data_IF_416030880540
#
_entry.id   IF_416030880540
#
_cell.length_a   1.000
_cell.length_b   1.000
_cell.length_c   1.000
_cell.angle_alpha   90.00
_cell.angle_beta   90.00
_cell.angle_gamma   90.00
#
_symmetry.space_group_name_H-M   'P 1'
#
loop_
_entity.id
_entity.type
_entity.pdbx_description
1 polymer ?
#
# COMPACT_ATOMS: atom_id res chain seq x y z
N UNK A 1 48.28 25.23 32.09
CA UNK A 1 47.55 26.22 31.56
C UNK A 1 46.06 25.67 32.15
N UNK A 2 44.90 26.73 32.27
CA UNK A 2 43.99 26.13 33.48
C UNK A 2 42.90 25.97 32.63
N UNK A 3 42.69 24.29 32.78
CA UNK A 3 41.16 24.10 32.24
C UNK A 3 40.20 25.35 32.64
N UNK A 4 39.81 25.39 31.68
CA UNK A 4 38.17 26.17 31.89
C UNK A 4 37.06 25.36 31.57
N UNK A 5 36.80 24.76 33.09
CA UNK A 5 35.51 23.77 32.59
C UNK A 5 34.68 24.82 32.45
N UNK A 6 33.91 25.34 31.37
CA UNK A 6 32.80 26.02 31.08
C UNK A 6 31.64 24.66 31.11
N UNK A 7 31.19 25.06 32.61
CA UNK A 7 30.36 24.45 33.01
C UNK A 7 29.12 24.31 32.35
N UNK A 8 29.03 23.47 31.60
CA UNK A 8 27.75 23.74 30.17
C UNK A 8 26.51 23.57 31.04
N UNK A 9 26.36 23.45 32.19
CA UNK A 9 25.13 23.08 32.79
C UNK A 9 23.60 23.66 32.74
N UNK A 10 24.04 24.87 31.83
CA UNK A 10 22.77 25.90 31.22
C UNK A 10 22.24 24.84 29.66
N UNK A 11 23.11 24.08 29.77
CA UNK A 11 22.60 23.03 27.98
C UNK A 11 21.23 22.71 27.68
N UNK A 12 20.65 23.40 26.32
CA UNK A 12 19.79 23.20 25.60
C UNK A 12 18.44 23.07 26.36
N UNK A 13 17.59 23.90 26.80
CA UNK A 13 15.84 23.94 27.07
C UNK A 13 15.55 22.82 26.80
N UNK A 14 15.89 22.22 25.60
CA UNK A 14 15.25 20.86 24.51
C UNK A 14 15.62 19.64 25.00
N UNK A 15 17.03 19.80 25.60
CA UNK A 15 17.66 18.42 25.96
C UNK A 15 16.62 17.96 27.63
N UNK A 16 16.08 18.61 27.91
CA UNK A 16 15.29 18.70 28.89
C UNK A 16 14.05 18.05 29.24
N UNK A 17 13.60 17.82 27.71
CA UNK A 17 12.54 17.42 27.49
C UNK A 17 12.40 15.80 27.62
N UNK A 18 10.90 15.70 28.29
CA UNK A 18 10.22 14.02 28.54
C UNK A 18 11.09 13.28 27.09
N UNK A 19 11.75 11.69 26.87
CA UNK A 19 12.05 11.18 25.51
C UNK A 19 11.10 10.65 24.78
N UNK A 20 9.64 11.12 25.22
CA UNK A 20 8.25 11.06 24.31
C UNK A 20 7.81 12.00 23.50
N UNK A 21 8.65 12.95 23.94
CA UNK A 21 8.26 14.51 23.55
C UNK A 21 9.21 14.73 22.35
N UNK A 22 10.63 14.35 23.09
CA UNK A 22 11.95 14.67 21.75
C UNK A 22 11.28 13.32 20.34
N UNK A 23 10.64 11.95 20.80
CA UNK A 23 10.36 11.00 20.07
C UNK A 23 9.12 11.62 18.94
N UNK A 24 8.73 12.32 19.61
CA UNK A 24 7.30 12.85 18.78
C UNK A 24 8.03 14.14 17.47
N UNK A 25 8.98 14.92 18.14
CA UNK A 25 9.54 16.45 17.22
C UNK A 25 10.04 15.63 16.45
N UNK A 26 11.28 14.25 16.62
CA UNK A 26 11.72 14.35 15.39
C UNK A 26 10.89 13.18 15.02
N UNK A 27 9.47 12.43 14.81
CA UNK A 27 8.61 11.68 13.86
C UNK A 27 8.08 12.73 13.51
N UNK A 28 8.11 14.12 13.50
CA UNK A 28 7.63 14.75 12.68
C UNK A 28 8.21 14.83 10.94
N UNK A 29 9.45 14.84 11.31
CA UNK A 29 10.80 14.80 9.91
C UNK A 29 10.59 13.46 9.13
N UNK A 30 9.55 12.64 9.71
CA UNK A 30 9.38 11.47 9.40
C UNK A 30 8.70 11.53 7.97
N UNK A 31 7.91 12.33 7.87
CA UNK A 31 6.94 12.49 7.10
C UNK A 31 7.16 12.95 5.93
N UNK A 32 8.50 13.36 5.37
CA UNK A 32 9.37 13.95 4.31
C UNK A 32 10.29 12.75 3.46
N UNK A 33 9.75 11.73 2.53
CA UNK A 33 10.54 10.96 1.21
C UNK A 33 11.55 11.62 0.92
N UNK A 34 12.71 10.51 1.65
CA UNK A 34 13.78 9.93 1.46
C UNK A 34 15.08 10.45 0.87
N UNK A 35 15.59 12.05 1.42
CA UNK A 35 16.66 12.49 1.50
C UNK A 35 17.15 12.80 3.00
N UNK A 36 15.85 13.86 3.06
CA UNK A 36 16.03 14.05 4.75
C UNK A 36 16.12 13.77 5.42
N UNK A 37 15.40 12.83 6.23
CA UNK A 37 15.60 11.67 6.81
C UNK A 37 16.77 11.20 7.78
N UNK A 38 17.66 10.69 6.62
CA UNK A 38 18.95 10.50 6.76
C UNK A 38 19.77 11.49 7.56
N UNK A 39 19.40 12.92 6.79
CA UNK A 39 20.80 14.15 6.99
C UNK A 39 20.15 14.74 8.44
N UNK A 40 19.10 14.87 8.64
CA UNK A 40 18.45 14.78 9.41
C UNK A 40 19.06 14.32 10.89
N UNK A 41 19.13 12.87 10.68
CA UNK A 41 19.37 11.69 11.47
C UNK A 41 20.68 12.03 12.27
N UNK A 42 21.75 12.13 10.72
CA UNK A 42 22.73 12.58 10.97
C UNK A 42 23.51 13.83 11.40
N UNK A 43 22.43 15.05 11.09
CA UNK A 43 22.98 16.50 12.18
C UNK A 43 22.86 16.10 13.61
N UNK A 44 21.13 15.64 14.18
CA UNK A 44 20.70 15.67 15.28
C UNK A 44 21.43 14.65 16.34
N UNK A 45 21.87 13.35 15.57
CA UNK A 45 23.18 12.49 16.28
C UNK A 45 24.46 13.32 16.60
N UNK A 46 24.78 14.31 16.11
CA UNK A 46 25.68 14.67 16.82
C UNK A 46 25.93 15.83 17.56
N UNK A 47 24.87 16.20 18.21
CA UNK A 47 24.59 17.25 19.43
C UNK A 47 24.79 16.17 21.02
N UNK A 48 23.66 15.56 20.66
CA UNK A 48 24.44 14.62 22.43
C UNK A 48 24.27 12.90 22.43
N UNK A 49 24.58 12.15 23.21
CA UNK A 49 24.15 10.67 23.13
C UNK A 49 22.86 10.20 22.88
N UNK A 50 22.13 10.95 23.76
CA UNK A 50 20.66 10.70 24.33
C UNK A 50 20.06 11.10 21.94
N UNK A 51 20.26 11.87 22.06
CA UNK A 51 19.94 12.25 20.55
C UNK A 51 20.34 11.77 19.50
N UNK A 52 21.44 11.04 19.42
CA UNK A 52 21.64 9.65 18.55
C UNK A 52 21.07 8.30 18.46
N UNK A 53 21.11 8.27 20.03
CA UNK A 53 19.74 7.20 19.88
C UNK A 53 18.85 6.70 19.61
N UNK A 54 18.40 7.77 20.28
CA UNK A 54 16.81 8.39 19.68
C UNK A 54 16.28 8.47 18.21
N UNK A 55 17.67 9.14 17.31
CA UNK A 55 17.73 9.04 15.69
C UNK A 55 17.85 7.97 15.36
N UNK A 56 18.73 6.49 15.62
CA UNK A 56 18.96 5.43 15.58
C UNK A 56 17.65 4.71 15.65
N UNK A 57 17.16 4.79 16.99
CA UNK A 57 15.68 4.21 16.95
C UNK A 57 14.39 4.68 15.73
N UNK A 58 14.29 6.11 15.69
CA UNK A 58 13.47 6.20 14.56
C UNK A 58 14.10 5.36 13.33
N UNK A 59 15.20 5.72 12.90
CA UNK A 59 15.77 5.18 11.39
C UNK A 59 15.54 3.41 11.40
N UNK A 60 15.47 2.27 12.58
CA UNK A 60 15.35 1.40 12.25
C UNK A 60 14.10 1.08 12.72
N UNK A 61 13.15 2.06 13.35
CA UNK A 61 11.55 1.56 13.30
C UNK A 61 10.75 1.09 12.18
N UNK A 62 11.70 1.96 10.82
CA UNK A 62 10.92 1.84 9.62
C UNK A 62 12.22 1.84 8.75
N UNK A 63 12.61 0.10 8.73
CA UNK A 63 13.52 -0.18 8.24
C UNK A 63 13.41 -0.68 6.57
N UNK A 64 14.39 0.05 6.20
CA UNK A 64 14.28 -0.39 4.45
C UNK A 64 15.21 -1.37 4.06
N UNK A 65 15.17 -2.59 3.64
CA UNK A 65 15.81 -3.14 2.67
C UNK A 65 16.17 -3.28 1.55
N UNK A 66 16.55 -2.55 0.75
CA UNK A 66 16.81 -2.00 -0.96
C UNK A 66 18.09 -3.16 -1.52
N UNK A 67 18.85 -3.45 -0.49
CA UNK A 67 19.76 -4.45 -0.73
C UNK A 67 20.31 -5.24 0.06
N UNK A 68 21.08 -6.14 0.84
CA UNK A 68 21.27 -7.88 1.10
C UNK A 68 22.24 -6.76 2.27
N UNK A 69 23.20 -5.91 1.74
CA UNK A 69 23.83 -5.21 2.81
C UNK A 69 24.06 -3.55 3.26
N UNK A 70 22.33 -3.47 3.43
CA UNK A 70 22.12 -2.15 4.25
C UNK A 70 23.51 -1.47 5.66
N UNK A 71 23.18 -0.41 5.17
CA UNK A 71 24.08 -0.12 6.69
C UNK A 71 23.30 -0.29 7.67
N UNK A 72 22.13 -0.41 7.71
CA UNK A 72 21.43 -0.66 9.34
C UNK A 72 21.33 -1.73 9.11
N UNK A 73 21.42 -2.69 8.17
CA UNK A 73 21.60 -4.70 8.65
C UNK A 73 22.97 -4.06 9.57
N UNK A 74 23.88 -3.41 9.00
CA UNK A 74 25.60 -3.67 9.53
C UNK A 74 24.91 -3.42 10.88
N UNK A 75 24.53 -2.29 11.41
CA UNK A 75 23.81 -1.26 12.90
C UNK A 75 23.27 -2.70 13.45
N UNK A 76 22.56 -3.61 12.72
CA UNK A 76 21.29 -4.44 13.81
C UNK A 76 22.26 -5.92 14.10
N UNK A 77 23.51 -6.08 13.20
CA UNK A 77 24.45 -7.23 13.34
C UNK A 77 25.37 -6.78 14.51
N UNK A 78 25.61 -5.15 14.30
CA UNK A 78 26.73 -4.75 15.12
C UNK A 78 26.06 -4.74 16.37
N UNK A 79 25.03 -4.51 16.96
CA UNK A 79 24.08 -3.74 18.05
C UNK A 79 22.64 -4.88 17.91
N UNK A 80 22.83 -5.87 18.52
CA UNK A 80 21.64 -6.56 18.74
C UNK A 80 20.59 -6.07 19.56
N UNK A 81 20.52 -4.80 20.46
CA UNK A 81 19.19 -4.31 21.41
C UNK A 81 18.62 -3.80 20.44
N UNK A 82 19.04 -2.99 19.34
CA UNK A 82 18.60 -2.44 18.49
C UNK A 82 17.28 -3.07 17.07
N UNK A 83 17.15 -4.58 17.08
CA UNK A 83 16.51 -5.07 16.52
C UNK A 83 14.99 -5.26 17.22
N UNK A 84 14.85 -4.85 18.61
CA UNK A 84 13.94 -4.67 19.27
C UNK A 84 13.11 -3.61 18.65
N UNK A 85 13.49 -2.49 18.24
CA UNK A 85 13.07 -1.30 17.89
C UNK A 85 11.87 -1.11 16.36
N UNK A 86 12.46 -2.10 15.37
CA UNK A 86 11.80 -2.69 13.97
C UNK A 86 10.58 -2.51 14.11
N UNK A 87 10.24 -1.75 13.65
CA UNK A 87 7.99 -2.21 13.65
C UNK A 87 7.94 -2.28 12.13
N UNK A 88 8.50 -1.44 11.37
CA UNK A 88 7.95 -1.68 10.07
C UNK A 88 9.72 -1.91 9.11
N UNK A 89 8.74 -2.93 8.11
CA UNK A 89 10.12 -4.26 7.45
C UNK A 89 9.47 -3.88 6.27
N UNK A 90 10.41 -3.18 5.22
CA UNK A 90 10.67 -2.80 3.78
C UNK A 90 11.78 -3.57 3.37
N UNK A 91 11.18 -4.65 2.61
CA UNK A 91 12.00 -5.47 1.45
C UNK A 91 11.59 -5.42 0.15
N UNK A 92 12.77 -4.85 -0.73
CA UNK A 92 12.25 -4.89 -2.11
C UNK A 92 13.45 -5.84 -2.52
N UNK A 93 12.67 -6.35 -3.78
CA UNK A 93 13.66 -7.66 -4.92
C UNK A 93 13.17 -6.76 -6.30
N UNK A 94 14.56 -6.52 -6.54
CA UNK A 94 14.98 -5.78 -7.89
C UNK A 94 15.39 -6.86 -8.82
N UNK A 95 15.26 -6.74 -9.92
CA UNK A 95 15.71 -7.89 -10.82
C UNK A 95 17.41 -7.49 -11.03
N UNK A 96 17.93 -7.48 -10.33
CA UNK A 96 19.27 -7.77 -10.50
C UNK A 96 19.68 -9.09 -10.15
N UNK A 97 21.19 -9.66 -10.55
CA UNK A 97 22.30 -11.20 -10.29
C UNK A 97 22.31 -11.88 -8.61
N UNK A 98 21.70 -10.82 -7.94
CA UNK A 98 21.82 -11.05 -6.47
C UNK A 98 20.52 -11.57 -5.43
N UNK A 99 19.79 -11.70 -6.90
CA UNK A 99 18.25 -11.56 -5.73
C UNK A 99 18.52 -12.56 -4.83
N UNK A 100 18.64 -13.82 -5.32
CA UNK A 100 18.70 -15.03 -4.52
C UNK A 100 19.74 -14.92 -3.46
N UNK A 101 20.86 -14.67 -3.31
CA UNK A 101 21.73 -14.28 -1.92
C UNK A 101 20.63 -13.07 -1.25
N UNK A 102 20.20 -12.27 -1.11
CA UNK A 102 19.17 -11.31 -0.96
C UNK A 102 18.21 -11.78 -0.20
N UNK A 103 17.46 -12.62 -1.34
CA UNK A 103 16.41 -13.85 -0.22
C UNK A 103 16.31 -14.57 0.83
N UNK A 104 18.00 -15.16 0.24
CA UNK A 104 18.41 -16.15 1.48
C UNK A 104 19.19 -15.24 2.56
N UNK A 105 19.52 -14.55 2.20
CA UNK A 105 20.16 -13.55 4.04
C UNK A 105 18.66 -12.97 4.54
N UNK A 106 17.84 -12.94 3.58
CA UNK A 106 16.63 -12.08 4.49
C UNK A 106 15.55 -13.28 5.42
N UNK A 107 15.58 -14.52 4.58
CA UNK A 107 14.87 -15.58 5.24
C UNK A 107 15.50 -16.44 6.49
N UNK A 108 16.82 -16.05 6.22
CA UNK A 108 17.85 -16.58 7.49
C UNK A 108 17.80 -15.73 8.63
N UNK A 109 17.63 -14.27 8.36
CA UNK A 109 17.52 -13.28 9.88
C UNK A 109 15.86 -13.21 10.15
N UNK A 110 14.93 -13.63 9.55
CA UNK A 110 13.58 -13.75 9.35
C UNK A 110 13.68 -15.21 10.56
N UNK A 111 14.32 -15.92 10.22
CA UNK A 111 14.08 -17.72 10.86
C UNK A 111 15.22 -17.47 12.13
N UNK A 112 15.68 -16.44 12.30
CA UNK A 112 16.58 -16.13 13.38
C UNK A 112 16.09 -15.16 14.56
N UNK A 113 14.49 -15.09 13.71
CA UNK A 113 13.87 -14.00 15.01
C UNK A 113 14.16 -11.97 14.65
N UNK A 114 15.27 -12.36 14.07
CA UNK A 114 15.72 -11.08 13.97
C UNK A 114 14.46 -9.59 13.79
N UNK A 115 13.56 -9.78 13.20
CA UNK A 115 12.65 -9.00 13.53
C UNK A 115 11.26 -9.41 14.38
N UNK A 116 11.33 -10.18 15.65
CA UNK A 116 10.64 -10.23 16.51
C UNK A 116 9.62 -9.09 17.04
N UNK A 117 10.21 -7.54 16.89
CA UNK A 117 8.41 -7.02 16.88
C UNK A 117 8.11 -6.15 16.07
N UNK A 118 8.37 -6.63 14.82
CA UNK A 118 7.71 -6.04 13.31
C UNK A 118 6.49 -6.23 13.66
N UNK A 119 5.55 -5.08 13.31
CA UNK A 119 4.20 -4.62 13.34
C UNK A 119 3.60 -5.09 11.69
N UNK A 120 4.48 -4.44 11.34
CA UNK A 120 4.12 -4.67 9.70
C UNK A 120 4.96 -4.93 8.47
N UNK A 121 4.99 -5.81 7.43
CA UNK A 121 5.65 -6.20 6.84
C UNK A 121 5.60 -5.65 4.98
N UNK A 122 6.04 -5.18 4.30
CA UNK A 122 6.31 -4.97 3.10
C UNK A 122 6.86 -5.46 2.32
N UNK A 123 6.63 -6.59 1.61
CA UNK A 123 7.38 -7.21 0.43
C UNK A 123 6.97 -6.21 -0.93
N UNK A 124 8.10 -5.97 -1.96
CA UNK A 124 8.31 -5.32 -3.08
C UNK A 124 8.51 -6.22 -3.98
N UNK A 125 8.03 -7.15 -4.85
CA UNK A 125 8.82 -7.59 -5.89
C UNK A 125 8.93 -7.16 -7.47
N UNK A 126 10.21 -6.83 -8.06
CA UNK A 126 10.01 -6.39 -9.52
C UNK A 126 11.16 -7.66 -9.92
N UNK A 127 10.70 -8.96 -9.89
CA UNK A 127 11.64 -9.85 -10.58
C UNK A 127 10.53 -11.11 -11.54
N UNK A 128 11.48 -12.15 -12.05
CA UNK A 128 10.59 -13.23 -12.98
C UNK A 128 10.29 -13.95 -12.38
N UNK A 129 11.52 -14.03 -11.27
CA UNK A 129 11.79 -15.60 -10.22
C UNK A 129 10.62 -15.86 -9.03
N UNK A 130 9.68 -16.31 -9.10
CA UNK A 130 8.54 -16.15 -8.05
C UNK A 130 9.24 -17.25 -6.98
N UNK A 131 10.37 -17.73 -6.78
CA UNK A 131 10.88 -19.31 -6.03
C UNK A 131 11.53 -18.00 -4.50
N UNK A 132 12.14 -16.81 -4.90
CA UNK A 132 12.28 -16.21 -4.32
C UNK A 132 11.82 -15.55 -2.96
N UNK A 133 10.50 -15.02 -3.97
CA UNK A 133 9.46 -14.21 -3.26
C UNK A 133 8.77 -16.08 -2.26
N UNK A 134 8.77 -16.90 -2.73
CA UNK A 134 8.12 -18.27 -2.00
C UNK A 134 9.13 -18.55 -0.62
N UNK A 135 10.44 -18.12 -0.85
CA UNK A 135 10.74 -18.37 -0.18
C UNK A 135 11.14 -17.81 1.43
N UNK A 136 11.31 -16.01 0.85
CA UNK A 136 10.86 -14.86 1.99
C UNK A 136 9.54 -15.04 2.47
N UNK A 137 8.69 -15.25 2.22
CA UNK A 137 7.31 -15.00 1.98
C UNK A 137 6.56 -16.45 3.40
N UNK A 138 7.40 -17.58 2.87
CA UNK A 138 7.30 -18.68 3.81
C UNK A 138 8.13 -18.55 4.94
N UNK A 139 9.37 -17.98 5.22
CA UNK A 139 10.59 -17.82 6.48
C UNK A 139 9.33 -17.07 7.32
N UNK A 140 8.48 -15.58 6.58
CA UNK A 140 7.77 -14.60 7.32
C UNK A 140 6.70 -15.78 8.07
N UNK A 141 5.74 -17.03 7.26
CA UNK A 141 4.93 -17.63 7.85
C UNK A 141 5.40 -18.59 9.10
N UNK A 142 6.20 -19.18 8.84
CA UNK A 142 6.74 -19.75 9.81
C UNK A 142 7.72 -19.30 11.12
N UNK A 143 7.87 -17.97 11.06
CA UNK A 143 8.57 -17.51 11.80
C UNK A 143 7.68 -16.24 12.19
N UNK A 144 6.74 -15.91 12.23
CA UNK A 144 5.64 -15.03 12.36
C UNK A 144 6.11 -14.39 13.45
N UNK A 145 6.23 -12.86 13.54
CA UNK A 145 6.65 -12.21 14.60
C UNK A 145 5.23 -11.96 14.98
N UNK A 146 5.34 -12.34 16.76
CA UNK A 146 4.07 -12.21 17.65
C UNK A 146 2.94 -10.90 17.29
N UNK A 147 3.99 -9.68 17.05
CA UNK A 147 3.44 -8.45 16.87
C UNK A 147 2.88 -7.87 15.29
N UNK A 148 3.27 -9.04 14.23
CA UNK A 148 2.65 -8.95 12.93
C UNK A 148 1.00 -8.31 12.84
N UNK A 149 0.75 -7.57 12.28
CA UNK A 149 -0.51 -7.16 12.02
C UNK A 149 -1.17 -6.84 10.48
N UNK A 150 -0.22 -6.38 9.66
CA UNK A 150 0.01 -5.80 8.40
C UNK A 150 1.03 -6.14 7.65
N UNK A 151 0.05 -7.02 6.43
CA UNK A 151 1.05 -7.52 5.23
C UNK A 151 0.58 -6.84 3.95
N UNK A 152 1.62 -5.96 3.55
CA UNK A 152 1.73 -5.53 1.89
C UNK A 152 2.76 -5.86 1.14
N UNK A 153 2.06 -6.32 -0.23
CA UNK A 153 2.76 -7.16 -0.75
C UNK A 153 2.64 -6.02 -2.49
N UNK A 154 3.56 -5.95 -2.82
CA UNK A 154 3.71 -5.01 -4.21
C UNK A 154 4.21 -6.17 -5.14
N UNK A 155 3.79 -6.29 -6.24
CA UNK A 155 4.11 -7.17 -7.32
C UNK A 155 4.57 -6.28 -8.26
N UNK A 156 5.77 -6.33 -9.06
CA UNK A 156 6.08 -5.35 -10.64
C UNK A 156 6.45 -6.43 -11.50
N UNK A 157 5.56 -7.46 -12.32
CA UNK A 157 6.61 -7.90 -12.90
C UNK A 157 7.80 -6.93 -13.97
N UNK A 158 8.64 -7.85 -14.20
CA UNK A 158 9.63 -6.87 -15.44
C UNK A 158 9.10 -6.98 -16.32
N UNK A 159 8.75 -6.00 -16.76
CA UNK A 159 8.57 -5.64 -18.64
C UNK A 159 9.70 -6.62 -18.99
N UNK A 160 9.21 -6.98 -20.39
CA UNK A 160 10.35 -7.59 -21.18
C UNK A 160 10.22 -6.17 -21.53
N UNK A 161 11.16 -5.18 -21.86
CA UNK A 161 11.24 -3.99 -22.59
C UNK A 161 12.92 -4.80 -23.62
N UNK A 162 12.45 -4.25 -24.82
CA UNK A 162 11.32 -3.61 -25.62
C UNK A 162 10.93 -4.02 -26.92
N UNK A 163 9.70 -3.92 -26.65
CA UNK A 163 8.86 -4.43 -28.33
C UNK A 163 9.71 -4.66 -29.39
N UNK A 164 10.17 -5.69 -29.28
CA UNK A 164 11.13 -6.22 -31.22
C UNK A 164 10.04 -7.01 -31.04
N UNK A 165 9.44 -6.84 -32.53
CA UNK A 165 8.34 -7.87 -33.78
C UNK A 165 9.29 -8.83 -34.13
N UNK A 166 10.50 -8.55 -33.56
CA UNK A 166 11.68 -10.37 -34.09
C UNK A 166 10.97 -11.24 -33.64
N UNK A 167 10.30 -11.60 -34.81
CA UNK A 167 9.23 -12.91 -34.80
C UNK A 167 10.06 -14.48 -33.71
N UNK A 168 11.10 -14.34 -32.94
CA UNK A 168 11.47 -14.85 -32.24
C UNK A 168 12.04 -15.34 -30.93
N UNK A 169 11.01 -14.52 -30.25
CA UNK A 169 11.19 -14.27 -28.96
C UNK A 169 10.55 -15.53 -28.44
N UNK A 170 11.10 -16.34 -27.91
CA UNK A 170 10.65 -17.67 -27.28
C UNK A 170 10.62 -17.16 -25.90
N UNK A 171 9.33 -17.21 -24.74
CA UNK A 171 9.43 -16.67 -23.20
C UNK A 171 10.74 -17.86 -22.86
N UNK A 172 11.62 -17.09 -22.53
CA UNK A 172 12.56 -18.60 -22.11
C UNK A 172 11.79 -19.41 -20.69
N UNK A 173 12.65 -20.37 -21.32
CA UNK A 173 11.77 -21.86 -20.46
C UNK A 173 11.84 -21.40 -18.98
N UNK A 174 10.34 -21.48 -18.31
CA UNK A 174 10.54 -21.29 -17.45
C UNK A 174 11.04 -22.65 -16.48
N UNK A 175 12.16 -22.80 -16.69
CA UNK A 175 12.47 -23.96 -15.66
C UNK A 175 12.14 -24.09 -14.34
N UNK A 176 11.43 -25.79 -14.13
CA UNK A 176 10.88 -26.06 -12.96
C UNK A 176 11.33 -25.52 -12.00
N UNK A 177 10.93 -25.48 -11.03
CA UNK A 177 11.69 -25.27 -9.60
C UNK A 177 12.52 -26.25 -9.30
N UNK A 178 14.13 -26.18 -9.25
CA UNK A 178 14.75 -27.36 -8.31
C UNK A 178 14.07 -27.97 -6.71
N UNK A 179 13.01 -27.56 -6.46
CA UNK A 179 12.83 -28.49 -5.47
C UNK A 179 11.06 -28.03 -5.43
N UNK A 180 10.28 -29.01 -5.54
CA UNK A 180 8.83 -28.45 -5.23
C UNK A 180 7.73 -28.31 -4.36
N UNK A 181 8.60 -28.67 -3.55
CA UNK A 181 8.39 -27.46 -2.05
C UNK A 181 8.33 -25.95 -2.36
N UNK A 182 8.87 -25.45 -3.51
CA UNK A 182 9.51 -23.94 -3.50
C UNK A 182 7.82 -23.72 -3.94
N UNK A 183 6.89 -24.49 -4.75
CA UNK A 183 6.08 -23.79 -5.34
C UNK A 183 4.75 -23.74 -4.99
N UNK A 184 4.77 -23.44 -3.45
CA UNK A 184 4.05 -23.07 -2.62
C UNK A 184 4.06 -22.36 -1.55
N UNK A 185 3.59 -21.38 -1.86
CA UNK A 185 3.83 -19.52 -1.04
C UNK A 185 3.16 -19.88 0.07
N UNK A 186 3.12 -20.03 1.15
CA UNK A 186 2.61 -19.70 3.20
C UNK A 186 2.42 -18.32 3.00
N UNK A 187 1.61 -17.97 3.53
CA UNK A 187 1.22 -16.15 3.90
C UNK A 187 1.03 -16.91 5.86
N UNK A 188 1.48 -16.02 6.23
CA UNK A 188 1.50 -15.61 7.67
C UNK A 188 -0.51 -14.95 8.11
N UNK A 189 -1.08 -15.88 9.01
CA UNK A 189 -2.43 -16.20 9.61
C UNK A 189 -2.64 -15.14 10.49
N UNK A 190 -3.64 -14.50 11.09
CA UNK A 190 -3.94 -13.55 12.17
C UNK A 190 -3.56 -12.33 11.27
N UNK A 191 -3.14 -11.68 10.43
CA UNK A 191 -3.39 -10.71 9.92
C UNK A 191 -4.74 -9.59 10.03
N UNK A 192 -4.65 -8.26 10.81
CA UNK A 192 -5.51 -7.27 10.34
C UNK A 192 -5.90 -6.40 9.33
N UNK A 193 -4.95 -6.19 8.57
CA UNK A 193 -4.47 -5.43 7.11
C UNK A 193 -3.98 -6.06 6.35
N UNK A 194 -4.85 -6.59 4.97
CA UNK A 194 -3.79 -6.61 4.20
C UNK A 194 -3.70 -5.82 2.58
N UNK A 195 -2.70 -5.41 1.78
CA UNK A 195 -2.44 -4.79 1.12
C UNK A 195 -1.99 -5.45 -0.42
N UNK A 196 -2.54 -5.63 -1.11
CA UNK A 196 -2.44 -6.17 -2.19
C UNK A 196 -2.23 -5.57 -3.77
N UNK A 197 -0.92 -5.05 -4.53
CA UNK A 197 -0.58 -4.01 -5.40
C UNK A 197 0.11 -5.10 -6.41
N UNK A 198 -0.14 -5.25 -7.53
CA UNK A 198 0.06 -5.92 -8.96
C UNK A 198 0.22 -4.75 -9.93
N UNK A 199 1.22 -4.82 -10.63
CA UNK A 199 1.08 -4.07 -12.15
C UNK A 199 0.15 -4.50 -12.87
N UNK A 200 -0.65 -4.15 -13.95
CA UNK A 200 -1.82 -4.52 -14.70
C UNK A 200 -0.42 -5.67 -15.02
N UNK A 201 -1.21 -6.76 -15.45
CA UNK A 201 -0.61 -7.75 -16.33
C UNK A 201 -1.18 -7.65 -17.46
N UNK A 202 -0.06 -7.16 -18.39
CA UNK A 202 -1.08 -6.61 -20.24
C UNK A 202 -1.19 -8.17 -20.62
N UNK A 203 -2.67 -8.18 -21.83
CA UNK A 203 -2.86 -9.57 -21.93
C UNK A 203 -2.69 -10.56 -22.31
N UNK A 204 -1.43 -10.36 -22.80
CA UNK A 204 -0.34 -11.47 -23.40
C UNK A 204 0.99 -11.98 -22.98
N UNK A 205 1.32 -11.64 -21.33
CA UNK A 205 1.72 -12.23 -20.41
C UNK A 205 0.32 -12.88 -19.55
N UNK A 206 -0.18 -13.55 -20.44
CA UNK A 206 -1.18 -14.81 -19.51
C UNK A 206 -0.84 -14.95 -18.08
N UNK A 207 -1.71 -15.59 -17.36
CA UNK A 207 -1.55 -15.89 -15.85
C UNK A 207 -0.72 -16.79 -15.76
N UNK A 208 0.30 -17.54 -16.66
CA UNK A 208 1.15 -18.32 -16.80
C UNK A 208 2.46 -17.79 -15.81
N UNK A 209 2.64 -16.80 -15.72
CA UNK A 209 3.63 -16.04 -14.95
C UNK A 209 3.99 -15.77 -13.48
N UNK A 210 3.02 -16.03 -12.91
CA UNK A 210 2.98 -16.13 -11.46
C UNK A 210 2.34 -17.62 -10.87
N UNK A 211 3.84 -17.92 -10.34
CA UNK A 211 2.96 -19.53 -10.47
C UNK A 211 2.85 -19.77 -8.77
N UNK A 212 1.97 -18.69 -8.25
CA UNK A 212 1.47 -18.26 -7.04
C UNK A 212 0.11 -17.55 -7.17
N UNK A 213 -0.71 -17.64 -6.24
CA UNK A 213 -2.06 -16.78 -6.15
C UNK A 213 -1.65 -15.63 -5.44
N UNK A 214 -1.93 -14.30 -5.78
CA UNK A 214 -1.86 -13.04 -4.98
C UNK A 214 -2.59 -12.37 -3.95
N UNK A 215 -4.44 -13.61 -4.25
CA UNK A 215 -5.33 -13.03 -3.30
C UNK A 215 -5.25 -14.40 -2.06
N UNK A 216 -4.20 -15.71 -2.29
CA UNK A 216 -4.14 -16.72 -1.04
C UNK A 216 -3.72 -15.75 0.50
N UNK A 217 -3.02 -14.74 0.57
CA UNK A 217 -3.00 -14.08 1.73
C UNK A 217 -4.31 -13.85 2.41
N UNK A 218 -5.13 -13.69 1.59
CA UNK A 218 -7.06 -13.48 2.56
C UNK A 218 -6.94 -14.80 3.04
N UNK A 219 -7.28 -15.58 2.31
CA UNK A 219 -7.35 -17.03 2.85
C UNK A 219 -7.00 -17.08 4.14
N UNK A 220 -5.62 -16.95 4.26
CA UNK A 220 -4.70 -17.21 5.91
C UNK A 220 -5.26 -16.59 6.82
N UNK A 221 -5.96 -15.52 6.86
CA UNK A 221 -6.75 -14.45 7.82
C UNK A 221 -7.80 -14.13 7.75
N UNK A 222 -8.56 -14.80 7.20
CA UNK A 222 -10.24 -14.77 7.15
C UNK A 222 -10.98 -13.99 8.46
N UNK A 223 -10.17 -14.87 9.63
CA UNK A 223 -11.51 -14.61 10.85
C UNK A 223 -10.41 -13.61 11.82
N UNK A 224 -9.43 -13.02 11.08
CA UNK A 224 -9.32 -11.45 12.04
C UNK A 224 -8.61 -10.02 10.90
N UNK A 225 -9.14 -10.49 9.53
CA UNK A 225 -9.16 -9.33 8.56
C UNK A 225 -10.06 -8.02 8.75
N UNK A 226 -9.56 -7.42 8.86
CA UNK A 226 -10.17 -5.84 9.10
C UNK A 226 -10.25 -4.80 8.03
N UNK A 227 -9.26 -4.70 7.33
CA UNK A 227 -8.59 -3.81 6.43
C UNK A 227 -8.10 -4.60 5.13
N UNK A 228 -8.53 -4.33 4.08
CA UNK A 228 -8.10 -4.81 2.71
C UNK A 228 -7.70 -3.52 1.81
N UNK A 229 -6.67 -4.05 0.88
CA UNK A 229 -6.43 -2.60 0.08
C UNK A 229 -5.86 -3.42 -1.10
N UNK A 230 -6.51 -3.38 -2.03
CA UNK A 230 -6.18 -4.47 -3.36
C UNK A 230 -6.29 -3.99 -4.96
N UNK A 231 -5.42 -4.17 -5.58
CA UNK A 231 -5.75 -3.70 -6.94
C UNK A 231 -6.13 -4.70 -8.18
N UNK A 232 -7.42 -3.86 -8.64
CA UNK A 232 -8.56 -4.33 -9.06
C UNK A 232 -8.27 -5.43 -10.11
N UNK A 233 -6.75 -4.71 -11.16
CA UNK A 233 -6.50 -6.31 -12.06
C UNK A 233 -5.97 -7.08 -11.34
N UNK A 234 -5.64 -7.31 -10.42
CA UNK A 234 -5.14 -8.40 -9.86
C UNK A 234 -6.66 -8.89 -9.26
N UNK A 235 -7.47 -9.11 -9.54
CA UNK A 235 -8.39 -10.07 -9.19
C UNK A 235 -9.55 -11.01 -9.87
N UNK A 236 -9.05 -12.27 -9.29
CA UNK A 236 -9.53 -13.26 -10.07
C UNK A 236 -10.94 -13.68 -9.01
N UNK A 237 -12.48 -13.76 -9.65
CA UNK A 237 -13.44 -14.50 -8.52
C UNK A 237 -13.25 -15.68 -8.40
N UNK A 238 -12.52 -16.62 -9.10
CA UNK A 238 -12.88 -17.79 -9.20
C UNK A 238 -12.02 -18.24 -7.74
N UNK A 239 -10.84 -17.48 -7.58
CA UNK A 239 -10.19 -18.11 -6.48
C UNK A 239 -10.64 -17.37 -4.91
N UNK A 240 -11.34 -16.49 -4.89
CA UNK A 240 -11.78 -16.15 -3.80
C UNK A 240 -13.65 -16.92 -3.46
N UNK A 241 -13.69 -17.81 -4.48
CA UNK A 241 -15.04 -18.62 -4.28
C UNK A 241 -15.03 -19.41 -2.87
N UNK A 242 -15.92 -19.14 -2.27
CA UNK A 242 -15.78 -19.54 -0.85
C UNK A 242 -15.21 -19.32 0.47
N UNK A 243 -14.62 -18.07 0.35
CA UNK A 243 -13.62 -17.26 1.01
C UNK A 243 -14.65 -16.20 2.09
N UNK A 244 -15.29 -16.45 3.23
CA UNK A 244 -15.55 -15.11 4.66
C UNK A 244 -14.52 -14.42 4.76
N UNK A 245 -14.57 -13.56 4.67
CA UNK A 245 -13.93 -12.37 5.44
C UNK A 245 -15.16 -11.40 6.81
N UNK A 246 -15.63 -11.58 7.23
CA UNK A 246 -17.01 -11.03 7.87
C UNK A 246 -16.24 -9.88 8.86
N UNK A 247 -15.12 -9.97 8.95
CA UNK A 247 -14.66 -8.66 10.05
C UNK A 247 -13.94 -7.71 9.47
N UNK A 248 -14.34 -7.48 7.96
CA UNK A 248 -13.50 -6.61 7.11
C UNK A 248 -14.53 -5.31 7.07
N UNK A 249 -14.36 -4.64 7.52
CA UNK A 249 -15.00 -3.01 7.62
C UNK A 249 -14.25 -1.91 6.30
N UNK A 250 -12.80 -2.15 6.31
CA UNK A 250 -12.36 -1.51 5.41
C UNK A 250 -11.73 -1.46 3.99
N UNK A 251 -12.44 -1.52 2.83
CA UNK A 251 -11.72 -1.72 1.37
C UNK A 251 -11.16 -0.61 0.68
N UNK A 252 -10.04 -0.86 0.11
CA UNK A 252 -9.47 0.18 -0.70
C UNK A 252 -9.19 -0.39 -1.87
N UNK A 253 -9.32 0.07 -2.84
CA UNK A 253 -9.47 -0.10 -4.28
C UNK A 253 -8.62 0.69 -5.35
N UNK A 254 -8.03 -0.04 -5.81
CA UNK A 254 -6.77 0.50 -6.97
C UNK A 254 -7.41 0.20 -8.17
N UNK A 255 -8.02 0.85 -8.70
CA UNK A 255 -8.79 0.59 -10.05
C UNK A 255 -7.57 0.77 -11.36
N UNK A 256 -7.88 -0.37 -11.97
CA UNK A 256 -6.74 -0.48 -13.46
C UNK A 256 -7.26 0.29 -14.62
N UNK A 257 -6.44 0.60 -15.25
CA UNK A 257 -6.80 1.13 -16.46
C UNK A 257 -8.14 0.65 -17.45
N UNK A 258 -8.56 -0.56 -17.61
CA UNK A 258 -9.94 -1.12 -17.81
C UNK A 258 -10.78 -0.89 -16.84
N UNK A 259 -11.92 -0.73 -17.93
CA UNK A 259 -13.58 -0.93 -17.06
C UNK A 259 -13.41 -2.08 -16.77
N UNK A 260 -13.71 -2.31 -14.91
CA UNK A 260 -13.64 -3.45 -14.63
C UNK A 260 -14.92 -3.97 -14.61
N UNK A 261 -14.82 -5.18 -15.03
CA UNK A 261 -16.57 -5.98 -15.20
C UNK A 261 -16.94 -5.72 -14.08
N UNK A 262 -18.46 -5.92 -13.85
CA UNK A 262 -19.19 -6.00 -13.02
C UNK A 262 -18.68 -6.86 -11.62
N UNK A 263 -18.44 -8.07 -12.15
CA UNK A 263 -17.97 -9.25 -11.23
C UNK A 263 -17.30 -9.22 -10.29
N UNK A 264 -16.21 -8.04 -10.04
CA UNK A 264 -15.75 -7.97 -9.33
C UNK A 264 -16.40 -7.19 -7.98
N UNK A 265 -17.19 -6.53 -8.08
CA UNK A 265 -17.60 -6.09 -6.81
C UNK A 265 -19.06 -6.52 -6.19
N UNK A 266 -19.39 -7.78 -7.06
CA UNK A 266 -20.40 -8.49 -6.53
C UNK A 266 -19.54 -10.21 -5.81
N UNK A 267 -18.33 -10.24 -6.05
CA UNK A 267 -17.41 -10.98 -5.63
C UNK A 267 -16.99 -10.31 -4.27
N UNK A 268 -16.77 -9.57 -4.45
CA UNK A 268 -15.91 -8.49 -3.13
C UNK A 268 -17.32 -8.24 -1.97
N UNK A 269 -18.54 -8.39 -2.61
CA UNK A 269 -19.75 -8.02 -1.63
C UNK A 269 -19.62 -9.36 -0.76
N UNK A 270 -19.23 -11.02 -1.53
CA UNK A 270 -19.86 -12.29 -1.17
C UNK A 270 -18.66 -12.40 -0.18
N UNK A 271 -17.12 -11.75 -0.17
CA UNK A 271 -16.14 -11.99 0.17
C UNK A 271 -15.67 -11.16 1.49
N UNK A 272 -16.55 -10.07 1.41
CA UNK A 272 -16.85 -9.03 2.20
C UNK A 272 -17.56 -8.05 2.56
N UNK A 273 -18.79 -8.98 3.13
CA UNK A 273 -20.22 -8.52 3.59
C UNK A 273 -20.39 -7.16 4.20
N UNK A 274 -18.91 -6.83 4.78
CA UNK A 274 -19.39 -6.41 6.17
C UNK A 274 -18.86 -4.56 5.84
N UNK A 275 -18.16 -4.71 4.65
CA UNK A 275 -17.37 -2.88 4.52
C UNK A 275 -18.33 -1.94 4.92
N UNK A 276 -17.77 -0.95 5.62
CA UNK A 276 -18.51 0.58 6.19
C UNK A 276 -17.92 1.46 5.94
N UNK A 277 -16.36 1.32 5.35
CA UNK A 277 -15.92 2.11 4.64
C UNK A 277 -14.88 1.64 3.28
N UNK A 278 -15.12 2.37 2.11
CA UNK A 278 -14.90 2.34 0.80
C UNK A 278 -14.00 3.49 0.39
N UNK A 279 -13.05 3.14 -0.17
CA UNK A 279 -11.94 3.66 -0.48
C UNK A 279 -11.93 3.27 -2.38
N UNK A 280 -12.33 4.35 -2.96
CA UNK A 280 -11.86 4.15 -4.64
C UNK A 280 -10.91 5.33 -5.40
N UNK A 281 -9.48 4.28 -5.48
CA UNK A 281 -8.57 5.02 -6.26
C UNK A 281 -8.34 4.63 -7.51
N UNK A 282 -8.26 5.80 -8.33
CA UNK A 282 -7.66 5.32 -9.95
C UNK A 282 -6.18 4.94 -9.85
N UNK A 283 -5.90 3.94 -10.25
CA UNK A 283 -4.40 3.80 -10.79
C UNK A 283 -4.58 3.83 -12.33
N UNK A 284 -3.92 5.01 -12.99
CA UNK A 284 -3.32 6.05 -13.90
C UNK A 284 -1.92 5.71 -13.84
N UNK A 285 -1.33 4.52 -14.34
CA UNK A 285 0.32 4.56 -14.79
C UNK A 285 0.68 5.22 -16.16
N UNK A 286 0.96 6.69 -15.35
CA UNK A 286 1.85 7.67 -16.10
C UNK A 286 2.23 7.93 -17.02
N UNK A 287 2.54 6.60 -17.58
CA UNK A 287 4.09 6.67 -19.16
C UNK A 287 3.20 5.62 -20.23
N UNK A 288 2.18 5.02 -20.44
CA UNK A 288 1.86 4.23 -21.18
C UNK A 288 0.87 4.68 -22.39
N UNK A 289 0.19 5.66 -21.73
CA UNK A 289 -0.89 6.27 -22.88
C UNK A 289 -0.65 7.49 -23.33
N UNK A 290 0.19 6.53 -24.87
CA UNK A 290 0.68 7.45 -25.66
C UNK A 290 0.14 9.16 -25.97
N UNK A 291 1.12 10.13 -26.00
CA UNK A 291 0.64 11.58 -26.45
C UNK A 291 -0.70 11.24 -27.46
N UNK A 292 -2.23 11.50 -26.74
CA UNK A 292 -3.07 12.12 -27.35
C UNK A 292 -4.76 11.40 -27.16
N UNK A 293 -4.88 10.09 -26.53
CA UNK A 293 -5.93 9.97 -26.00
C UNK A 293 -6.57 10.43 -24.74
N UNK A 294 -6.78 11.78 -25.34
CA UNK A 294 -7.94 12.01 -23.82
C UNK A 294 -9.24 11.07 -23.60
N UNK A 295 -8.64 9.94 -22.92
CA UNK A 295 -10.33 9.05 -22.55
C UNK A 295 -10.69 9.82 -21.60
N UNK A 296 -11.34 10.86 -21.70
CA UNK A 296 -12.56 10.94 -20.36
C UNK A 296 -13.19 9.60 -19.83
N UNK A 297 -12.35 9.56 -19.18
CA UNK A 297 -13.37 8.12 -18.19
C UNK A 297 -14.26 8.86 -17.77
N UNK A 298 -15.25 8.41 -17.84
CA UNK A 298 -16.38 9.11 -16.54
C UNK A 298 -16.37 8.43 -15.53
N UNK A 299 -16.49 9.66 -14.13
CA UNK A 299 -16.26 9.23 -12.89
C UNK A 299 -17.63 8.06 -12.56
N UNK A 300 -19.05 8.68 -13.06
CA UNK A 300 -19.51 7.43 -13.28
C UNK A 300 -19.24 6.00 -13.81
N UNK A 301 -18.75 5.79 -15.05
CA UNK A 301 -18.97 4.59 -15.79
C UNK A 301 -17.59 3.93 -14.53
N UNK A 302 -16.58 4.45 -13.66
CA UNK A 302 -15.82 3.98 -13.32
C UNK A 302 -16.08 3.19 -11.95
N UNK A 303 -17.18 3.89 -11.45
CA UNK A 303 -17.53 3.22 -9.91
C UNK A 303 -18.99 3.25 -9.91
N UNK A 304 -19.69 3.28 -10.64
CA UNK A 304 -21.16 2.70 -10.55
C UNK A 304 -20.82 1.32 -9.77
N UNK A 305 -20.39 0.19 -10.52
CA UNK A 305 -20.44 -1.15 -9.90
C UNK A 305 -20.35 -1.58 -8.45
N UNK A 306 -19.66 -0.27 -7.81
CA UNK A 306 -19.61 -0.65 -6.42
C UNK A 306 -21.31 -0.17 -5.36
N UNK A 307 -21.89 -0.14 -6.29
CA UNK A 307 -23.42 -0.04 -5.90
C UNK A 307 -23.84 -1.46 -5.34
N UNK A 308 -23.43 -2.54 -5.05
CA UNK A 308 -23.84 -3.60 -4.63
C UNK A 308 -23.07 -3.97 -3.44
N UNK A 309 -21.98 -2.62 -2.50
CA UNK A 309 -21.93 -2.91 -1.19
C UNK A 309 -22.99 -2.42 -0.08
N UNK A 310 -23.76 -2.67 0.13
CA UNK A 310 -25.28 -2.24 1.24
C UNK A 310 -24.61 -1.70 2.47
N UNK A 311 -23.77 -2.01 2.92
CA UNK A 311 -23.48 -1.53 4.47
C UNK A 311 -22.76 -0.74 4.52
N UNK A 312 -22.39 -0.05 3.07
CA UNK A 312 -20.90 1.10 3.04
C UNK A 312 -21.93 2.30 3.86
N UNK A 313 -21.09 3.32 4.86
CA UNK A 313 -21.20 4.29 5.59
C UNK A 313 -20.73 5.55 4.62
N UNK A 314 -19.43 5.35 4.10
CA UNK A 314 -18.47 6.06 3.82
C UNK A 314 -17.71 5.57 2.73
N UNK A 315 -17.56 6.40 1.93
CA UNK A 315 -16.65 6.58 0.63
C UNK A 315 -16.12 7.66 0.23
N UNK A 316 -14.96 7.16 -0.22
CA UNK A 316 -13.47 8.41 -0.62
C UNK A 316 -13.04 8.01 -2.02
N UNK A 317 -13.70 8.52 -2.89
CA UNK A 317 -13.61 8.41 -4.41
C UNK A 317 -11.97 9.31 -4.61
N UNK A 318 -11.08 8.96 -5.14
CA UNK A 318 -9.77 9.75 -5.84
C UNK A 318 -10.31 9.83 -7.32
N UNK A 319 -10.01 10.59 -8.20
CA UNK A 319 -10.28 11.19 -9.26
C UNK A 319 -9.22 11.52 -10.09
N UNK A 320 -8.56 11.42 -11.24
CA UNK A 320 -7.50 12.26 -11.86
C UNK A 320 -8.60 12.87 -12.79
N UNK A 321 -8.05 14.41 -13.19
CA UNK A 321 -8.09 14.87 -14.27
C UNK A 321 -6.80 14.48 -15.13
N UNK A 322 -6.77 14.21 -16.12
CA UNK A 322 -6.07 13.82 -17.79
C UNK A 322 -6.45 15.33 -18.41
N UNK A 323 -6.29 16.35 -18.73
CA UNK A 323 -6.49 17.09 -19.87
C UNK A 323 -7.25 18.62 -19.02
N UNK A 324 -7.04 19.55 -19.77
CA UNK A 324 -7.94 21.04 -19.12
C UNK A 324 -7.99 21.17 -17.81
N UNK A 325 -7.03 21.28 -17.00
CA UNK A 325 -7.33 21.96 -15.73
C UNK A 325 -7.81 22.90 -15.82
N UNK A 326 -9.43 22.82 -15.21
CA UNK A 326 -10.33 24.52 -14.60
C UNK A 326 -8.98 25.57 -13.65
N UNK A 327 -9.86 26.45 -14.74
CA UNK A 327 -7.89 27.41 -14.03
C UNK A 327 -8.52 28.10 -12.65
N UNK A 328 -9.54 28.05 -12.35
CA UNK A 328 -10.11 28.29 -10.90
C UNK A 328 -11.10 26.78 -10.38
N UNK A 329 -10.80 27.34 -8.77
CA UNK A 329 -11.59 26.49 -7.92
C UNK A 329 -13.02 26.15 -8.36
N UNK A 330 -13.30 27.19 -9.04
CA UNK A 330 -15.54 26.98 -9.35
C UNK A 330 -15.39 26.52 -10.32
N UNK A 331 -15.06 26.91 -11.33
CA UNK A 331 -14.78 25.85 -12.83
C UNK A 331 -14.62 24.07 -12.77
N UNK A 332 -14.25 24.08 -11.57
CA UNK A 332 -13.64 22.69 -10.90
C UNK A 332 -15.12 22.04 -10.28
N UNK A 333 -14.98 22.99 -9.42
CA UNK A 333 -16.38 22.31 -8.34
C UNK A 333 -18.04 22.54 -9.10
N UNK A 334 -18.06 22.96 -10.46
CA UNK A 334 -19.11 22.94 -11.51
C UNK A 334 -18.78 22.05 -12.41
N UNK A 335 -17.72 21.00 -12.27
CA UNK A 335 -17.49 19.95 -13.27
C UNK A 335 -17.76 18.77 -12.37
N UNK A 336 -17.16 18.96 -11.21
CA UNK A 336 -16.88 17.45 -10.35
C UNK A 336 -18.27 17.34 -9.78
N UNK A 337 -19.53 18.63 -8.98
CA UNK A 337 -20.18 18.83 -8.48
C UNK A 337 -21.65 17.79 -8.75
N UNK A 338 -21.85 18.05 -10.37
CA UNK A 338 -22.97 17.30 -10.79
C UNK A 338 -22.39 16.05 -11.05
N UNK A 339 -21.25 15.48 -11.42
CA UNK A 339 -20.88 13.88 -11.56
C UNK A 339 -21.50 13.43 -10.37
N UNK A 340 -20.65 13.64 -9.18
CA UNK A 340 -20.68 13.44 -8.20
C UNK A 340 -22.33 12.84 -7.49
N UNK A 341 -22.84 13.89 -7.66
CA UNK A 341 -24.57 13.94 -7.12
C UNK A 341 -24.86 12.87 -8.32
N UNK A 342 -24.85 12.49 -9.40
CA UNK A 342 -25.31 11.94 -9.86
C UNK A 342 -25.03 10.27 -9.73
N UNK A 343 -23.58 10.15 -9.26
CA UNK A 343 -22.89 9.06 -8.93
C UNK A 343 -23.69 8.79 -7.50
N UNK A 344 -24.03 9.60 -6.47
CA UNK A 344 -24.68 9.43 -5.41
C UNK A 344 -26.17 9.17 -5.22
N UNK A 345 -26.41 9.69 -6.45
CA UNK A 345 -27.68 9.56 -6.29
C UNK A 345 -28.21 8.31 -7.20
N UNK A 346 -27.23 7.54 -8.05
CA UNK A 346 -27.55 6.06 -8.90
C UNK A 346 -26.87 5.11 -7.84
N UNK A 347 -26.21 5.37 -6.33
CA UNK A 347 -25.80 4.22 -5.47
C UNK A 347 -26.96 3.80 -4.37
N UNK A 348 -28.07 5.85 -4.24
CA UNK A 348 -28.70 5.60 -3.34
C UNK A 348 -30.29 5.23 -3.45
N UNK A 349 -30.95 5.30 -4.81
CA UNK A 349 -31.90 6.25 -5.29
C UNK A 349 -32.48 3.97 -5.86
N UNK A 350 -31.93 3.01 -5.98
CA UNK A 350 -32.53 1.96 -6.21
C UNK A 350 -32.23 1.22 -4.83
N UNK A 351 -31.82 1.70 -3.84
CA UNK A 351 -32.02 0.95 -2.15
C UNK A 351 -30.59 0.38 -2.09
N UNK A 352 -29.33 0.26 -3.24
CA UNK A 352 -28.43 -0.81 -3.39
C UNK A 352 -27.40 -0.14 -2.73
N UNK A 353 -27.33 0.76 -2.13
CA UNK A 353 -26.52 1.75 -0.63
C UNK A 353 -26.97 1.86 -0.01
N UNK A 354 -28.16 1.46 0.82
CA UNK A 354 -28.87 1.98 2.10
C UNK A 354 -28.39 2.48 3.09
N UNK A 355 -26.93 2.11 3.24
CA UNK A 355 -26.33 3.25 5.01
C UNK A 355 -25.25 3.68 4.25
N UNK A 356 -25.24 4.30 3.00
CA UNK A 356 -24.69 5.50 2.96
C UNK A 356 -25.09 6.71 3.54
N UNK A 357 -23.83 7.25 4.11
CA UNK A 357 -24.35 8.69 4.85
C UNK A 357 -23.00 9.59 4.32
N UNK A 358 -21.96 9.85 4.01
CA UNK A 358 -20.73 10.44 3.36
C UNK A 358 -20.21 10.03 2.36
N UNK A 359 -19.87 10.89 1.47
CA UNK A 359 -19.13 10.87 0.10
C UNK A 359 -17.92 11.70 -0.08
N UNK A 360 -16.84 11.63 0.04
CA UNK A 360 -15.72 12.47 -0.54
C UNK A 360 -15.08 12.42 -1.92
N UNK A 361 -14.83 13.16 -2.45
CA UNK A 361 -14.21 13.39 -4.06
C UNK A 361 -13.02 13.99 -3.81
N UNK A 362 -11.71 12.96 -3.93
CA UNK A 362 -10.62 14.08 -3.53
C UNK A 362 -9.85 13.85 -5.06
N UNK A 363 -9.25 14.97 -5.52
CA UNK A 363 -8.39 14.97 -6.56
C UNK A 363 -6.78 14.69 -6.19
N UNK A 364 -6.55 13.15 -6.97
CA UNK A 364 -5.30 12.79 -6.99
C UNK A 364 -4.17 13.66 -7.40
N UNK A 365 -3.59 14.30 -6.23
CA UNK A 365 -2.12 15.04 -6.43
C UNK A 365 -0.82 14.51 -7.06
N UNK A 366 -0.81 15.28 -8.55
CA UNK A 366 0.77 14.76 -9.40
C UNK A 366 2.02 14.89 -7.49
N UNK A 367 2.50 14.06 -7.37
CA UNK A 367 3.63 13.75 -6.72
C UNK A 367 4.46 14.95 -7.36
N UNK A 368 4.52 15.76 -6.63
CA UNK A 368 6.31 17.45 -6.22
C UNK A 368 5.68 18.43 -6.73
N UNK A 369 4.24 18.97 -6.38
CA UNK A 369 3.69 20.16 -7.34
C UNK A 369 2.91 20.56 -5.39
N UNK A 370 3.23 21.62 -4.92
CA UNK A 370 2.24 22.14 -3.98
C UNK A 370 0.99 21.90 -4.88
N UNK A 371 0.00 20.99 -3.91
CA UNK A 371 -1.28 20.80 -4.59
C UNK A 371 -2.46 21.29 -3.44
N UNK A 372 -3.46 22.03 -4.11
CA UNK A 372 -4.84 22.59 -3.76
C UNK A 372 -5.06 21.35 -3.44
N UNK A 373 -5.02 20.58 -2.59
CA UNK A 373 -6.04 19.42 -2.57
C UNK A 373 -7.73 19.97 -2.33
N UNK A 374 -8.51 20.18 -3.91
CA UNK A 374 -9.50 20.13 -3.88
C UNK A 374 -10.24 18.87 -3.54
N UNK A 375 -11.40 19.35 -2.02
CA UNK A 375 -11.89 17.80 -1.81
C UNK A 375 -12.95 18.73 -1.63
N UNK A 376 -14.05 17.51 -2.09
CA UNK A 376 -15.76 17.95 -1.74
C UNK A 376 -16.12 17.29 -0.88
N UNK A 377 -17.05 17.07 -0.34
CA UNK A 377 -17.54 16.46 0.94
C UNK A 377 -19.47 16.34 0.85
N UNK A 378 -20.00 14.95 0.53
CA UNK A 378 -21.18 15.08 0.78
C UNK A 378 -21.53 14.44 1.70
N UNK A 379 -23.04 14.48 1.81
CA UNK A 379 -23.49 14.36 3.01
C UNK A 379 -25.28 13.83 2.54
N UNK A 380 -25.30 12.80 2.19
CA UNK A 380 -26.35 11.80 2.11
C UNK A 380 -27.68 12.41 3.61
N UNK A 381 -28.96 12.93 3.11
CA UNK A 381 -29.63 13.40 3.93
C UNK A 381 -30.83 12.52 4.04
N UNK A 382 -31.62 12.03 4.93
CA UNK A 382 -32.37 11.02 5.27
C UNK A 382 -33.39 11.60 6.36
N UNK A 383 -34.99 11.11 5.72
CA UNK A 383 -35.74 11.49 6.82
C UNK A 383 -36.34 9.36 7.13
N UNK A 384 -35.88 8.78 8.16
CA UNK A 384 -36.89 7.46 8.77
C UNK A 384 -37.06 6.51 7.46
N UNK A 385 -36.08 6.21 6.62
CA UNK A 385 -36.12 5.27 5.72
C UNK A 385 -36.08 6.02 4.04
N UNK A 386 -36.24 6.93 3.68
CA UNK A 386 -35.69 7.55 2.92
C UNK A 386 -35.01 9.11 2.28
N UNK A 387 -34.10 8.39 1.08
CA UNK A 387 -32.97 9.55 0.63
C UNK A 387 -33.97 10.93 0.66
N UNK A 388 -33.74 12.10 0.81
CA UNK A 388 -34.22 13.20 1.43
C UNK A 388 -33.41 14.25 -0.29
N UNK A 389 -32.26 14.17 -0.13
CA UNK A 389 -31.37 14.26 -0.50
C UNK A 389 -29.84 14.45 -0.30
N UNK A 390 -29.08 14.99 -0.94
CA UNK A 390 -27.65 15.52 -0.93
C UNK A 390 -27.71 16.97 -0.52
N UNK A 391 -26.51 16.97 0.40
CA UNK A 391 -25.74 18.56 0.62
C UNK A 391 -24.39 18.46 0.66
N UNK A 392 -23.47 19.07 0.12
CA UNK A 392 -22.39 20.10 0.32
C UNK A 392 -22.03 20.21 1.58
N UNK A 393 -20.92 19.65 2.18
CA UNK A 393 -20.71 19.93 3.66
C UNK A 393 -18.78 20.40 3.72
#
# INVERSE_FOLDING_TARGET
>A
MESSSTDTSDTAPFLRLPIEIHFQILSYYEADKSHHRRDLINRVSRVCRLLRELSLQLLLANLRLPEAESFELKILDKYKHFRSFVRTLEMRFLCTNDVEQQANAIADRISQHYFSNATKISLRYENRDTDYFGKVTNAISDNRPPNLRELEIEIFPVRPEPFFWETDFQPPEVKPPNDPTQRYVRYPSGLERITLISAPIWDDISEKSLTFNLLNPLKASTDTLTSISINANSWDPEFVAGIECPKVKQLAVYQGSMPLRDIMADSINILCPNIEELVLNPTFLKKHLGQGSSLKVDIEELYLQWKVLSRVKRVLVYYHEDGYIPATTDDHREYVTPNAENLIQRWTKLGQMPDLETVEFKRHGHRGSHISLFSFKFRVKRTSDAIVGIEEI
#
